data_IF_705772564107
#
_entry.id   IF_705772564107
#
_cell.length_a   1.000
_cell.length_b   1.000
_cell.length_c   1.000
_cell.angle_alpha   90.00
_cell.angle_beta   90.00
_cell.angle_gamma   90.00
#
_symmetry.space_group_name_H-M   'P 1'
#
loop_
_entity.id
_entity.type
_entity.pdbx_description
1 polymer ?
#
# COMPACT_ATOMS: atom_id res chain seq x y z
N UNK A 1 -28.89 11.75 -5.40
CA UNK A 1 -27.98 11.77 -5.93
C UNK A 1 -26.76 12.14 -4.94
N UNK A 2 -26.02 11.11 -4.93
CA UNK A 2 -25.16 11.52 -3.48
C UNK A 2 -23.89 11.77 -4.70
N UNK A 3 -22.92 13.01 -4.24
CA UNK A 3 -21.70 13.26 -4.99
C UNK A 3 -20.39 12.69 -4.21
N UNK A 4 -20.71 11.49 -5.34
CA UNK A 4 -19.45 10.83 -5.12
C UNK A 4 -17.80 11.80 -4.64
N UNK A 5 -17.37 11.88 -3.95
CA UNK A 5 -16.56 12.70 -3.20
C UNK A 5 -15.30 12.09 -3.76
N UNK A 6 -14.22 12.45 -4.55
CA UNK A 6 -12.86 12.45 -4.99
C UNK A 6 -12.65 11.09 -4.21
N UNK A 7 -12.07 9.61 -4.44
CA UNK A 7 -11.43 9.09 -3.85
C UNK A 7 -10.23 8.95 -4.05
N UNK A 8 -9.56 9.09 -2.95
CA UNK A 8 -8.18 9.16 -3.47
C UNK A 8 -7.45 7.62 -3.34
N UNK A 9 -6.97 7.09 -3.86
CA UNK A 9 -6.52 5.78 -3.82
C UNK A 9 -4.69 5.51 -3.91
N UNK A 10 -3.91 5.00 -3.02
CA UNK A 10 -2.60 4.43 -3.06
C UNK A 10 -2.62 3.16 -3.58
N UNK A 11 -1.36 2.67 -4.47
CA UNK A 11 -1.31 1.49 -4.55
C UNK A 11 -0.10 1.29 -4.20
N UNK A 12 -0.46 0.03 -3.20
CA UNK A 12 0.90 -0.23 -2.72
C UNK A 12 1.67 -1.35 -3.36
N UNK A 13 2.25 -1.04 -4.36
CA UNK A 13 2.96 -1.98 -5.45
C UNK A 13 4.20 -1.12 -5.62
N UNK A 14 5.30 -1.74 -5.00
CA UNK A 14 6.60 -1.95 -5.39
C UNK A 14 7.57 -0.13 -4.25
N UNK A 15 8.97 -0.57 -4.35
CA UNK A 15 10.49 -0.20 -4.32
C UNK A 15 11.37 -0.94 -3.40
N UNK A 16 12.33 -1.57 -3.33
CA UNK A 16 13.32 -1.68 -3.22
C UNK A 16 13.99 -2.01 -4.71
N UNK A 17 15.14 -1.35 -5.86
CA UNK A 17 15.65 -2.09 -6.92
C UNK A 17 17.07 -2.68 -6.55
N UNK A 18 17.19 -4.35 -6.62
CA UNK A 18 18.23 -4.13 -7.54
C UNK A 18 18.53 -3.71 -8.91
N UNK A 19 19.86 -2.28 -8.84
CA UNK A 19 19.62 -1.67 -10.11
C UNK A 19 20.42 -2.41 -11.33
N UNK A 20 20.11 -3.33 -11.06
CA UNK A 20 21.26 -4.49 -11.77
C UNK A 20 20.73 -5.12 -13.25
N UNK A 21 19.18 -5.12 -12.94
CA UNK A 21 18.75 -6.48 -13.55
C UNK A 21 17.01 -5.73 -14.27
N UNK A 22 17.39 -4.87 -14.64
CA UNK A 22 15.78 -3.82 -15.70
C UNK A 22 16.41 -4.03 -17.23
N UNK A 23 15.52 -4.78 -17.79
CA UNK A 23 15.20 -4.71 -19.48
C UNK A 23 14.27 -3.46 -19.44
N UNK A 24 14.61 -2.81 -20.71
CA UNK A 24 14.50 -1.28 -21.14
C UNK A 24 13.79 -0.89 -21.01
N UNK A 25 12.72 -2.10 -21.14
CA UNK A 25 11.54 -1.62 -21.71
C UNK A 25 9.93 -1.88 -20.40
N UNK A 26 10.29 -2.10 -19.03
CA UNK A 26 9.49 -2.14 -18.08
C UNK A 26 9.14 -0.44 -17.11
N UNK A 27 8.24 -0.13 -17.33
CA UNK A 27 8.33 1.26 -16.41
C UNK A 27 7.96 0.65 -14.94
N UNK A 28 9.03 1.56 -14.47
CA UNK A 28 8.82 1.69 -13.23
C UNK A 28 7.94 1.76 -11.93
N UNK A 29 7.77 0.82 -11.48
CA UNK A 29 6.10 0.92 -10.93
C UNK A 29 6.32 1.11 -9.23
N UNK A 30 6.57 2.22 -9.44
CA UNK A 30 6.59 3.06 -7.79
C UNK A 30 5.33 3.20 -7.06
N UNK A 31 5.21 3.18 -6.23
CA UNK A 31 4.25 3.69 -5.59
C UNK A 31 3.37 5.22 -5.67
N UNK A 32 1.90 4.83 -6.11
CA UNK A 32 1.48 5.79 -7.22
C UNK A 32 -0.01 6.29 -6.94
N UNK A 33 -0.10 7.45 -6.59
CA UNK A 33 -1.81 8.04 -6.84
C UNK A 33 -2.51 7.25 -7.96
N UNK A 34 -3.70 6.50 -7.61
CA UNK A 34 -4.72 6.48 -8.53
C UNK A 34 -5.52 7.64 -8.32
N UNK A 35 -5.48 8.77 -8.91
CA UNK A 35 -6.81 9.53 -9.01
C UNK A 35 -7.51 9.66 -10.05
N UNK A 36 -9.22 9.39 -9.23
CA UNK A 36 -10.15 9.60 -10.00
C UNK A 36 -10.09 10.35 -11.31
N UNK A 37 -10.15 10.47 -12.35
CA UNK A 37 -10.69 10.93 -13.32
C UNK A 37 -12.03 11.02 -13.33
N UNK A 38 -12.45 11.51 -14.56
CA UNK A 38 -14.21 10.71 -15.15
C UNK A 38 -14.34 9.71 -15.05
N UNK A 39 -13.61 8.60 -15.16
CA UNK A 39 -13.61 7.00 -15.22
C UNK A 39 -13.76 6.29 -14.26
N UNK A 40 -14.32 4.97 -14.62
CA UNK A 40 -15.36 3.80 -13.63
C UNK A 40 -13.75 3.63 -12.58
N UNK A 41 -13.77 3.56 -11.29
CA UNK A 41 -12.41 3.34 -10.82
C UNK A 41 -12.08 1.87 -10.51
N UNK A 42 -13.02 0.77 -11.12
CA UNK A 42 -12.79 -0.74 -11.16
C UNK A 42 -11.27 -0.62 -12.64
N UNK A 43 -11.90 0.14 -13.60
CA UNK A 43 -11.00 0.20 -15.00
C UNK A 43 -9.48 0.79 -14.47
N UNK A 44 -9.27 1.63 -13.64
CA UNK A 44 -8.09 2.28 -12.80
C UNK A 44 -7.42 1.34 -12.40
N UNK A 45 -7.78 0.55 -11.32
CA UNK A 45 -7.21 -0.60 -10.55
C UNK A 45 -7.23 -1.76 -11.14
N UNK A 46 -8.03 -2.16 -12.72
CA UNK A 46 -7.71 -3.43 -13.24
C UNK A 46 -6.16 -3.20 -14.47
N UNK A 47 -6.36 -1.80 -14.59
CA UNK A 47 -5.27 -1.02 -15.60
C UNK A 47 -3.80 -1.23 -14.45
N UNK A 48 -4.01 -1.14 -13.37
CA UNK A 48 -2.57 -1.51 -12.23
C UNK A 48 -2.21 -2.77 -11.74
N UNK A 49 -2.95 -3.96 -12.17
CA UNK A 49 -3.11 -4.99 -11.98
C UNK A 49 -3.62 -5.19 -10.47
N UNK A 50 -4.28 -4.29 -9.49
CA UNK A 50 -4.99 -4.48 -8.47
C UNK A 50 -6.05 -5.37 -8.58
N UNK A 51 -5.51 -6.64 -7.49
CA UNK A 51 -5.94 -7.99 -6.97
C UNK A 51 -6.91 -7.45 -5.94
N UNK A 52 -6.84 -6.85 -4.64
CA UNK A 52 -6.93 -6.69 -3.66
C UNK A 52 -6.83 -5.23 -3.25
N UNK A 53 -7.93 -4.51 -2.27
CA UNK A 53 -8.50 -3.22 -1.73
C UNK A 53 -8.61 -3.75 -0.74
N UNK A 54 -7.91 -2.32 0.05
CA UNK A 54 -7.99 -2.59 1.67
C UNK A 54 -8.53 -0.83 1.65
N UNK A 55 -9.80 -0.91 3.07
CA UNK A 55 -10.12 0.26 3.23
C UNK A 55 -10.35 0.35 4.29
N UNK A 56 -9.43 1.47 4.25
CA UNK A 56 -9.36 1.95 5.88
C UNK A 56 -10.06 3.10 6.69
N UNK A 57 -10.86 3.51 6.03
CA UNK A 57 -11.69 4.54 6.17
C UNK A 57 -13.33 3.80 6.40
N UNK A 58 -14.57 4.41 7.05
CA UNK A 58 -15.97 4.16 7.26
C UNK A 58 -16.22 3.87 5.19
N UNK A 59 -17.30 2.85 5.39
CA UNK A 59 -17.77 2.14 4.16
C UNK A 59 -18.70 3.71 3.32
N UNK A 60 -18.12 3.71 2.17
CA UNK A 60 -18.70 4.94 1.48
C UNK A 60 -19.16 4.47 0.07
N UNK A 61 -18.87 3.70 0.00
CA UNK A 61 -19.50 2.84 -1.26
C UNK A 61 -19.79 1.31 -1.22
N UNK A 62 -20.63 1.21 -2.21
CA UNK A 62 -20.20 -0.66 -2.40
C UNK A 62 -19.49 -1.22 -3.04
N UNK A 63 -18.94 -2.74 -2.46
CA UNK A 63 -17.78 -3.54 -2.72
C UNK A 63 -18.41 -4.47 -3.94
N UNK A 64 -19.09 -4.66 -4.00
CA UNK A 64 -20.10 -5.63 -5.71
C UNK A 64 -19.49 -5.41 -6.66
N UNK A 65 -19.67 -3.99 -7.31
CA UNK A 65 -18.87 -3.92 -8.18
C UNK A 65 -17.45 -4.69 -8.69
N UNK A 66 -16.72 -4.31 -7.38
CA UNK A 66 -15.05 -4.54 -7.36
C UNK A 66 -15.20 -5.95 -7.26
N UNK A 67 -15.90 -6.74 -6.56
CA UNK A 67 -15.79 -8.19 -6.32
C UNK A 67 -16.29 -8.75 -7.26
N UNK A 68 -17.26 -8.43 -7.90
CA UNK A 68 -17.84 -9.31 -9.77
C UNK A 68 -16.56 -8.78 -10.43
N UNK A 69 -15.68 -8.01 -10.45
CA UNK A 69 -14.11 -7.57 -11.25
C UNK A 69 -13.38 -8.52 -11.19
N UNK A 70 -13.53 -9.31 -9.72
CA UNK A 70 -12.61 -10.66 -9.22
C UNK A 70 -11.56 -9.31 -8.32
N UNK A 71 -11.36 -8.48 -7.93
CA UNK A 71 -10.93 -7.77 -6.90
C UNK A 71 -11.55 -7.68 -5.65
N UNK A 72 -10.98 -8.68 -4.25
CA UNK A 72 -10.95 -8.12 -3.43
C UNK A 72 -11.03 -7.63 -2.61
N UNK A 73 -12.04 -7.22 -1.79
CA UNK A 73 -12.17 -6.01 -0.80
C UNK A 73 -12.02 -6.24 0.84
N UNK A 74 -11.52 -5.76 1.41
CA UNK A 74 -10.81 -5.35 3.20
C UNK A 74 -11.74 -4.46 3.89
N UNK A 75 -12.21 -4.56 4.19
CA UNK A 75 -12.68 -3.65 5.46
C UNK A 75 -12.34 -3.62 6.86
N UNK A 76 -10.90 -2.50 7.08
CA UNK A 76 -10.11 -2.07 8.20
C UNK A 76 -10.07 -0.95 8.51
N UNK A 77 -11.50 -0.33 8.67
CA UNK A 77 -10.90 0.69 9.33
C UNK A 77 -10.42 1.27 11.00
N UNK A 78 -10.09 2.53 10.89
CA UNK A 78 -9.22 2.64 12.49
C UNK A 78 -8.99 4.58 12.17
N UNK A 79 -9.34 5.52 13.50
CA UNK A 79 -9.39 6.89 13.73
C UNK A 79 -8.53 7.66 12.78
N UNK A 80 -9.22 8.60 12.38
CA UNK A 80 -7.92 9.19 11.36
C UNK A 80 -7.31 10.04 12.56
N UNK A 81 -6.13 10.55 11.71
CA UNK A 81 -5.46 10.64 12.25
C UNK A 81 -4.99 10.39 13.35
N UNK A 82 -5.13 8.82 13.99
CA UNK A 82 -3.97 8.29 14.83
C UNK A 82 -3.37 7.47 14.36
N UNK A 83 -2.45 6.44 15.08
CA UNK A 83 -1.74 5.59 14.63
C UNK A 83 -2.86 4.11 14.29
N UNK A 84 -1.99 3.28 13.61
CA UNK A 84 -3.32 2.18 13.00
C UNK A 84 -2.82 1.39 14.39
N UNK A 85 -4.02 0.67 15.03
CA UNK A 85 -3.94 -0.29 15.84
C UNK A 85 -3.03 -1.65 15.37
N UNK A 86 -2.59 -2.28 16.62
CA UNK A 86 -1.70 -3.22 16.31
C UNK A 86 -1.95 -4.34 15.02
N UNK A 87 -3.52 -4.81 15.49
CA UNK A 87 -4.18 -5.56 14.82
C UNK A 87 -4.52 -5.42 13.49
N UNK A 88 -4.68 -4.61 12.58
CA UNK A 88 -4.26 -3.97 11.22
C UNK A 88 -3.49 -3.75 11.05
N UNK A 89 -2.26 -3.20 11.91
CA UNK A 89 -0.78 -3.46 11.23
C UNK A 89 -0.34 -5.03 11.00
N UNK A 90 -0.52 -5.93 11.71
CA UNK A 90 -0.48 -7.47 11.81
C UNK A 90 -1.02 -8.16 10.38
N UNK A 91 -2.55 -7.53 10.79
CA UNK A 91 -3.39 -8.00 9.05
C UNK A 91 -2.62 -7.50 8.09
N UNK A 92 -2.14 -6.33 7.80
CA UNK A 92 -2.17 -5.65 6.79
C UNK A 92 -0.64 -6.30 6.51
N UNK A 93 0.61 -6.63 7.38
CA UNK A 93 1.70 -7.17 6.97
C UNK A 93 1.34 -8.40 6.51
N UNK A 94 0.26 -9.48 7.11
CA UNK A 94 0.30 -10.76 7.01
C UNK A 94 -0.37 -11.14 5.36
N UNK A 95 -1.32 -9.65 4.77
CA UNK A 95 -2.08 -9.80 3.87
C UNK A 95 -0.69 -9.34 2.79
N UNK A 96 -0.25 -8.33 2.67
CA UNK A 96 0.98 -8.06 1.83
C UNK A 96 1.65 -9.91 1.60
N UNK A 97 2.35 -10.53 2.60
CA UNK A 97 3.32 -11.08 2.63
C UNK A 97 2.47 -12.52 2.09
N UNK A 98 1.39 -12.88 2.37
CA UNK A 98 0.56 -14.09 1.61
C UNK A 98 0.50 -13.78 0.25
N UNK A 99 -0.30 -12.36 -0.45
CA UNK A 99 -0.42 -11.89 -1.64
C UNK A 99 0.36 -12.01 -2.49
N UNK A 100 1.99 -11.45 -2.29
CA UNK A 100 3.36 -11.14 -2.89
C UNK A 100 3.69 -12.53 -2.54
N UNK A 101 3.68 -13.48 -2.09
CA UNK A 101 4.08 -14.69 -2.05
C UNK A 101 3.44 -15.72 -3.21
N UNK A 102 2.22 -15.67 -3.08
CA UNK A 102 1.31 -16.17 -3.96
C UNK A 102 1.40 -15.44 -5.12
N UNK A 103 1.23 -14.46 -5.69
CA UNK A 103 1.58 -13.43 -7.30
C UNK A 103 2.18 -12.68 -7.27
N UNK A 104 3.49 -12.69 -7.21
CA UNK A 104 5.07 -11.48 -6.95
C UNK A 104 4.30 -10.42 -7.54
N UNK A 105 3.56 -10.68 -9.11
CA UNK A 105 2.83 -9.38 -10.29
C UNK A 105 1.63 -8.82 -9.52
N UNK A 106 1.67 -9.01 -8.38
CA UNK A 106 0.06 -8.78 -7.75
C UNK A 106 0.12 -7.42 -7.04
N UNK A 107 -1.24 -6.89 -7.46
CA UNK A 107 -0.96 -5.10 -6.90
C UNK A 107 -2.36 -5.12 -5.51
N UNK A 108 -1.73 -4.71 -4.32
CA UNK A 108 -2.70 -4.79 -3.20
C UNK A 108 -2.98 -2.92 -3.44
N UNK A 109 -4.05 -2.85 -3.37
CA UNK A 109 -4.30 -0.95 -3.44
C UNK A 109 -4.94 -0.89 -2.05
N UNK A 110 -4.81 0.22 -1.47
CA UNK A 110 -5.02 0.93 -0.27
C UNK A 110 -5.60 2.17 0.09
N UNK A 111 -7.29 2.65 0.76
CA UNK A 111 -7.43 3.75 0.44
C UNK A 111 -8.11 4.56 1.68
N UNK A 112 -8.36 5.58 1.99
CA UNK A 112 -9.42 5.93 3.26
C UNK A 112 -10.34 7.18 2.37
N UNK A 113 -10.56 7.80 2.99
CA UNK A 113 -11.39 9.26 2.26
C UNK A 113 -10.77 10.20 1.12
N UNK A 114 -9.87 11.06 2.10
CA UNK A 114 -9.11 12.23 1.00
C UNK A 114 -7.57 11.65 0.96
N UNK A 115 -6.92 10.18 1.35
CA UNK A 115 -5.81 9.27 0.73
C UNK A 115 -4.60 10.59 1.80
N UNK A 116 -5.19 11.34 2.69
CA UNK A 116 -3.58 12.67 3.48
C UNK A 116 -2.99 11.89 4.59
N UNK A 117 -4.05 10.96 5.89
CA UNK A 117 -3.85 10.14 6.80
C UNK A 117 -3.62 8.61 6.62
N UNK A 118 -4.50 7.63 7.04
CA UNK A 118 -4.60 6.44 6.98
C UNK A 118 -3.86 5.43 6.08
N UNK A 119 -4.00 5.81 5.26
CA UNK A 119 -3.87 5.20 4.10
C UNK A 119 -2.11 5.05 4.01
N UNK A 120 -1.80 6.51 3.61
CA UNK A 120 -0.25 6.45 3.32
C UNK A 120 0.40 6.29 4.79
N UNK A 121 -0.04 6.00 6.16
CA UNK A 121 0.85 5.29 7.46
C UNK A 121 1.51 3.42 6.80
N UNK A 122 -0.15 2.70 6.42
CA UNK A 122 0.02 1.53 6.16
C UNK A 122 1.41 1.16 5.07
N UNK A 123 1.20 2.25 3.71
CA UNK A 123 2.13 1.96 2.57
C UNK A 123 3.88 2.01 3.46
N UNK A 124 4.16 3.81 4.71
CA UNK A 124 5.12 3.49 5.02
C UNK A 124 5.42 2.37 5.69
N UNK A 125 4.61 1.37 6.92
CA UNK A 125 4.96 0.03 7.61
C UNK A 125 5.42 -0.94 6.77
N UNK A 126 4.44 -0.83 4.97
CA UNK A 126 5.09 -2.04 4.65
C UNK A 126 6.41 -1.67 3.94
N UNK A 127 6.58 -0.46 3.70
CA UNK A 127 8.38 0.08 3.19
C UNK A 127 9.44 0.07 4.13
N UNK A 128 9.00 0.33 5.62
CA UNK A 128 9.63 -0.03 6.50
C UNK A 128 10.40 -1.47 6.72
N UNK A 129 8.81 -2.24 6.92
CA UNK A 129 9.23 -4.07 6.91
C UNK A 129 10.18 -4.39 5.77
N UNK A 130 10.21 -4.17 4.81
CA UNK A 130 10.37 -4.36 3.69
C UNK A 130 12.64 -3.43 4.05
N UNK A 131 12.72 -2.82 4.88
CA UNK A 131 13.84 -2.25 5.52
C UNK A 131 14.29 -1.21 4.75
N UNK A 132 13.34 -0.21 4.24
CA UNK A 132 13.36 0.95 4.35
C UNK A 132 13.68 1.49 5.36
N UNK A 133 14.58 2.61 5.33
CA UNK A 133 14.41 3.58 6.79
C UNK A 133 12.99 4.28 6.69
N UNK A 134 12.68 4.64 7.82
CA UNK A 134 10.90 5.12 8.24
C UNK A 134 10.99 6.86 7.55
N UNK A 135 12.24 7.88 7.44
CA UNK A 135 12.42 8.79 6.61
C UNK A 135 12.29 8.59 5.01
N UNK A 136 13.03 7.75 4.39
CA UNK A 136 13.33 7.63 2.64
C UNK A 136 11.33 7.20 2.61
N UNK A 137 10.68 6.33 3.76
CA UNK A 137 9.73 5.88 3.03
C UNK A 137 8.48 7.23 3.41
N UNK A 138 9.14 7.76 4.12
CA UNK A 138 8.09 9.58 4.11
C UNK A 138 7.86 10.16 3.32
N UNK A 139 9.50 10.44 2.98
CA UNK A 139 9.85 11.48 1.56
C UNK A 139 9.36 10.66 0.31
N UNK A 140 9.13 9.13 0.56
CA UNK A 140 8.68 8.85 -1.05
C UNK A 140 7.91 8.61 -1.46
N UNK A 141 6.43 8.60 -0.25
CA UNK A 141 5.36 9.45 0.26
C UNK A 141 4.77 10.67 -0.46
N UNK A 142 5.57 11.05 0.27
CA UNK A 142 5.34 12.61 0.06
C UNK A 142 5.26 13.55 -1.18
N UNK A 143 6.72 12.72 -1.74
CA UNK A 143 6.98 13.36 -3.10
C UNK A 143 5.79 12.76 -4.05
N UNK A 144 5.06 11.88 -3.98
CA UNK A 144 3.83 11.68 -4.44
C UNK A 144 2.14 12.16 -4.24
N UNK A 145 2.48 12.38 -2.60
CA UNK A 145 1.61 13.41 -2.07
C UNK A 145 2.08 13.99 -1.37
N UNK A 146 2.08 15.51 -1.72
CA UNK A 146 2.59 16.33 -0.55
C UNK A 146 1.27 16.73 0.54
N UNK A 147 1.98 16.74 1.65
CA UNK A 147 1.09 16.98 2.91
C UNK A 147 0.69 15.56 3.37
N UNK A 148 1.15 13.85 3.07
CA UNK A 148 0.69 13.00 3.11
C UNK A 148 1.43 12.79 4.93
N UNK A 149 1.07 12.30 5.48
CA UNK A 149 1.09 11.64 6.70
C UNK A 149 1.01 13.34 7.73
N UNK A 150 0.64 12.82 9.10
CA UNK A 150 0.67 14.32 10.03
C UNK A 150 1.66 14.18 11.15
N UNK A 151 1.80 15.11 11.83
CA UNK A 151 2.96 14.97 12.84
C UNK A 151 2.93 13.71 13.91
N UNK A 152 1.84 13.52 14.69
CA UNK A 152 1.19 12.54 15.29
C UNK A 152 1.21 10.91 14.50
N UNK A 153 1.39 10.49 13.10
CA UNK A 153 1.70 9.20 12.36
C UNK A 153 3.43 9.15 12.41
N UNK A 154 3.63 10.89 12.36
CA UNK A 154 4.98 10.68 12.25
C UNK A 154 5.85 9.97 12.93
N UNK A 155 5.36 10.81 14.14
CA UNK A 155 6.03 9.98 15.81
C UNK A 155 5.84 8.70 16.00
N UNK A 156 5.01 8.34 15.42
CA UNK A 156 4.61 6.56 15.43
C UNK A 156 5.56 5.73 14.40
N UNK A 157 5.54 6.14 13.23
CA UNK A 157 6.54 5.69 12.29
C UNK A 157 8.11 5.95 12.76
N UNK A 158 8.39 7.02 13.19
CA UNK A 158 10.18 6.91 14.08
C UNK A 158 10.25 6.01 15.43
N UNK A 159 8.91 5.75 15.84
CA UNK A 159 9.41 4.78 17.06
C UNK A 159 8.90 3.45 16.48
N UNK A 160 8.41 3.28 15.27
CA UNK A 160 7.81 1.70 14.54
C UNK A 160 9.56 0.93 15.11
N UNK A 161 9.33 0.09 15.48
CA UNK A 161 10.61 -1.34 15.31
C UNK A 161 10.10 -2.42 14.28
N UNK A 162 10.84 -2.64 13.05
CA UNK A 162 10.41 -3.57 12.08
C UNK A 162 10.65 -4.90 12.88
N UNK A 163 9.62 -5.84 12.62
CA UNK A 163 9.74 -6.91 12.99
C UNK A 163 10.59 -7.65 11.57
N UNK A 164 10.68 -6.81 10.41
CA UNK A 164 11.51 -7.87 9.31
C UNK A 164 10.49 -8.72 8.69
N UNK A 165 9.22 -8.52 8.73
CA UNK A 165 8.20 -9.85 8.75
C UNK A 165 8.16 -10.06 7.31
N UNK A 166 8.50 -8.70 6.05
CA UNK A 166 8.55 -9.23 4.91
C UNK A 166 9.87 -9.64 4.22
N UNK A 167 10.63 -9.75 4.73
CA UNK A 167 12.33 -10.33 4.72
C UNK A 167 11.91 -11.83 4.75
N UNK A 168 12.89 -12.86 3.88
CA UNK A 168 12.83 -14.13 4.01
C UNK A 168 14.35 -14.27 4.09
N UNK A 169 14.85 -15.47 4.63
CA UNK A 169 16.41 -15.86 4.26
C UNK A 169 16.06 -16.99 3.17
N UNK A 170 16.98 -16.68 2.11
CA UNK A 170 16.70 -17.85 0.93
C UNK A 170 17.98 -19.12 1.67
N UNK A 171 17.10 -19.80 1.89
CA UNK A 171 18.14 -21.29 1.99
C UNK A 171 19.49 -21.89 1.71
N UNK A 172 19.25 -21.25 0.58
CA UNK A 172 20.76 -21.28 -0.50
C UNK A 172 21.46 -20.22 -1.02
N UNK A 173 21.16 -19.36 -0.61
CA UNK A 173 21.78 -18.30 -0.36
C UNK A 173 22.17 -17.18 0.79
N UNK A 174 23.41 -16.94 1.13
CA UNK A 174 22.69 -15.70 2.51
C UNK A 174 22.74 -14.85 2.65
N UNK A 175 21.98 -14.29 1.61
CA UNK A 175 21.24 -13.07 1.14
C UNK A 175 19.40 -13.19 1.63
N UNK A 176 19.47 -11.99 1.94
CA UNK A 176 18.07 -12.18 2.33
C UNK A 176 17.23 -11.62 1.05
N UNK A 177 16.19 -11.85 1.50
CA UNK A 177 15.20 -11.89 -0.11
C UNK A 177 13.58 -10.84 0.43
N UNK A 178 13.15 -10.13 0.01
CA UNK A 178 11.93 -9.85 0.50
C UNK A 178 10.87 -10.13 -0.43
N UNK A 179 9.76 -10.84 0.31
CA UNK A 179 8.30 -10.98 -0.29
C UNK A 179 8.02 -10.05 -1.10
N UNK A 180 8.60 -8.56 -0.81
CA UNK A 180 7.83 -7.63 -2.16
C UNK A 180 9.02 -7.28 -2.87
N UNK A 181 9.93 -8.46 -2.97
CA UNK A 181 10.96 -9.07 -4.47
C UNK A 181 11.67 -9.97 -5.26
#
# INVERSE_FOLDING_TARGET
MASQGSLDWFRAETVIPDRSRLPSAVPSRALGLIQSGTQPVTEDLKKYGATTVVRVCEITYDKTPLEKDGITVMDWPFDDGAPPPTKIVDDWLSLLKNKFCEDPGCCVAVHCVAGLGRAPVLVALALIESGMKYEDAIQLIRQKRRGAINSKQLTYLEKYRPKQRLRFKDPHNHKSKCCLM
#
